data_IF_075616882242
#
_entry.id   IF_075616882242
#
_cell.length_a   1.000
_cell.length_b   1.000
_cell.length_c   1.000
_cell.angle_alpha   90.00
_cell.angle_beta   90.00
_cell.angle_gamma   90.00
#
_symmetry.space_group_name_H-M   'P 1'
#
loop_
_entity.id
_entity.type
_entity.pdbx_description
1 polymer ?
#
# COMPACT_ATOMS: atom_id res chain seq x y z
N UNK A 1 5.57 -5.85 -13.77
CA UNK A 1 6.43 -4.57 -14.40
C UNK A 1 7.01 -5.00 -15.65
N UNK A 2 7.16 -4.85 -16.79
CA UNK A 2 7.47 -5.13 -18.01
C UNK A 2 9.28 -4.52 -17.81
N UNK A 3 10.43 -5.09 -17.17
CA UNK A 3 10.98 -5.05 -17.06
C UNK A 3 11.79 -5.24 -18.21
N UNK A 4 12.61 -4.86 -18.81
CA UNK A 4 13.81 -4.93 -20.02
C UNK A 4 14.92 -4.96 -19.54
N UNK A 5 15.28 -4.90 -18.72
CA UNK A 5 16.17 -4.36 -17.39
C UNK A 5 16.85 -6.43 -17.63
N UNK A 6 16.02 -7.08 -17.50
CA UNK A 6 16.55 -8.81 -17.30
C UNK A 6 16.51 -9.26 -18.51
N UNK A 7 15.96 -8.73 -19.27
CA UNK A 7 16.46 -9.51 -21.07
C UNK A 7 18.03 -8.53 -21.46
N UNK A 8 18.08 -7.63 -21.53
CA UNK A 8 19.29 -6.92 -22.09
C UNK A 8 20.32 -6.02 -21.50
N UNK A 9 20.46 -6.95 -20.22
CA UNK A 9 21.97 -5.94 -19.52
C UNK A 9 23.40 -6.36 -20.26
N UNK A 10 23.67 -6.78 -21.30
CA UNK A 10 24.98 -6.34 -21.93
C UNK A 10 24.96 -5.43 -23.05
N UNK A 11 23.54 -4.46 -23.04
CA UNK A 11 23.68 -3.57 -24.62
C UNK A 11 23.37 -2.14 -23.35
N UNK A 12 22.85 -1.88 -22.45
CA UNK A 12 22.29 -1.01 -21.76
C UNK A 12 23.59 -0.32 -21.69
N UNK A 13 24.30 -0.52 -21.12
CA UNK A 13 25.97 0.50 -20.63
C UNK A 13 26.28 0.63 -21.82
N UNK A 14 25.95 0.21 -23.15
CA UNK A 14 26.77 0.83 -24.25
C UNK A 14 25.50 1.59 -25.05
N UNK A 15 24.32 1.56 -24.73
CA UNK A 15 23.31 2.56 -25.32
C UNK A 15 23.34 3.88 -24.20
N UNK A 16 23.55 3.72 -23.29
CA UNK A 16 23.51 5.12 -21.65
C UNK A 16 24.93 6.15 -22.09
N UNK A 17 26.10 5.65 -23.01
CA UNK A 17 26.46 6.20 -23.50
C UNK A 17 26.37 7.13 -24.91
N UNK A 18 25.77 6.54 -25.63
CA UNK A 18 25.12 7.21 -26.61
C UNK A 18 23.32 7.80 -26.51
N UNK A 19 23.28 8.97 -26.96
CA UNK A 19 21.73 9.38 -27.22
C UNK A 19 20.67 8.43 -27.60
N UNK A 20 20.96 7.29 -28.13
CA UNK A 20 20.32 6.50 -28.47
C UNK A 20 19.43 5.39 -27.13
N UNK A 21 19.93 5.34 -26.05
CA UNK A 21 19.00 4.77 -24.84
C UNK A 21 17.52 6.00 -24.72
N UNK A 22 17.58 7.28 -24.70
CA UNK A 22 16.68 8.02 -24.88
C UNK A 22 15.43 7.61 -25.96
N UNK A 23 16.11 7.35 -26.72
CA UNK A 23 15.32 7.16 -27.91
C UNK A 23 14.21 5.82 -27.95
N UNK A 24 15.30 4.63 -27.44
CA UNK A 24 14.69 3.42 -26.67
C UNK A 24 13.72 4.01 -25.76
N UNK A 25 13.91 4.43 -24.54
CA UNK A 25 13.00 4.69 -23.39
C UNK A 25 11.72 5.55 -23.66
N UNK A 26 11.84 7.02 -24.80
CA UNK A 26 10.59 7.14 -25.72
C UNK A 26 9.40 6.17 -26.18
N UNK A 27 10.15 5.01 -27.29
CA UNK A 27 9.94 4.30 -27.68
C UNK A 27 9.36 3.08 -27.05
N UNK A 28 9.07 2.89 -25.72
CA UNK A 28 9.18 1.71 -24.72
C UNK A 28 7.83 2.55 -24.10
N UNK A 29 8.38 3.62 -23.33
CA UNK A 29 6.78 4.84 -22.83
C UNK A 29 5.65 4.84 -23.83
N UNK A 30 6.01 5.50 -25.40
CA UNK A 30 4.87 5.27 -26.30
C UNK A 30 4.35 3.98 -26.34
N UNK A 31 5.04 2.78 -26.53
CA UNK A 31 4.63 1.03 -26.69
C UNK A 31 3.30 0.78 -25.16
N UNK A 32 3.88 1.59 -23.99
CA UNK A 32 3.07 1.46 -23.35
C UNK A 32 1.78 2.19 -22.95
N UNK A 33 1.88 3.45 -23.17
CA UNK A 33 0.67 4.20 -23.63
C UNK A 33 -0.22 4.00 -24.78
N UNK A 34 0.30 3.12 -25.95
CA UNK A 34 -0.91 2.28 -26.58
C UNK A 34 -1.13 0.55 -26.38
N UNK A 35 -0.60 0.48 -25.72
CA UNK A 35 -0.64 -0.93 -24.56
C UNK A 35 -1.99 -0.78 -23.60
N UNK A 36 -1.74 0.47 -22.49
CA UNK A 36 -2.78 0.78 -22.10
C UNK A 36 -4.20 2.18 -22.34
N UNK A 37 -4.06 2.43 -23.87
CA UNK A 37 -5.54 2.60 -24.60
C UNK A 37 -5.79 1.60 -25.35
N UNK A 38 -5.42 0.51 -25.19
CA UNK A 38 -5.98 -0.72 -25.88
C UNK A 38 -6.69 -1.14 -24.78
N UNK A 39 -6.04 -1.57 -23.63
CA UNK A 39 -6.66 -1.91 -22.43
C UNK A 39 -8.00 -1.57 -22.17
N UNK A 40 -7.73 -0.08 -22.19
CA UNK A 40 -9.16 1.06 -21.83
C UNK A 40 -10.43 0.61 -22.91
N UNK A 41 -9.79 0.89 -23.85
CA UNK A 41 -10.88 0.51 -25.27
C UNK A 41 -11.48 -0.95 -24.98
N UNK A 42 -11.00 -2.23 -24.36
CA UNK A 42 -11.67 -3.71 -24.50
C UNK A 42 -12.47 -3.49 -22.61
N UNK A 43 -12.34 -2.84 -22.05
CA UNK A 43 -12.92 -2.48 -20.83
C UNK A 43 -12.29 -3.06 -19.72
N UNK A 44 -10.76 -3.69 -19.84
CA UNK A 44 -9.90 -4.80 -18.77
C UNK A 44 -9.86 -3.97 -17.85
N UNK A 45 -10.47 -5.09 -17.02
CA UNK A 45 -9.93 -4.49 -15.06
C UNK A 45 -8.80 -4.15 -14.68
N UNK A 46 -7.64 -4.44 -15.49
CA UNK A 46 -6.21 -3.95 -15.25
C UNK A 46 -5.38 -2.71 -15.68
N UNK A 47 -6.71 -2.35 -16.68
CA UNK A 47 -6.48 -1.62 -17.84
C UNK A 47 -6.11 0.34 -16.90
N UNK A 48 -6.57 0.55 -15.42
CA UNK A 48 -6.34 0.85 -14.47
C UNK A 48 -4.36 1.11 -13.79
N UNK A 49 -4.07 -0.46 -13.68
CA UNK A 49 -2.84 -0.14 -13.15
C UNK A 49 -2.24 0.78 -13.54
N UNK A 50 -1.29 0.88 -12.72
CA UNK A 50 0.15 2.09 -12.88
C UNK A 50 1.01 0.89 -13.52
N UNK A 51 1.67 1.48 -14.17
CA UNK A 51 2.98 0.94 -15.08
C UNK A 51 4.09 1.83 -14.88
N UNK A 52 4.92 1.37 -14.49
CA UNK A 52 6.26 1.82 -14.32
C UNK A 52 7.40 1.50 -15.36
N UNK A 53 8.11 2.73 -15.68
CA UNK A 53 8.70 2.41 -16.77
C UNK A 53 10.19 3.44 -16.74
N UNK A 54 11.54 2.49 -16.96
CA UNK A 54 12.69 3.64 -16.89
C UNK A 54 12.98 4.40 -17.48
N UNK A 55 13.43 5.82 -16.88
CA UNK A 55 13.82 6.50 -17.52
C UNK A 55 15.47 6.88 -16.73
N UNK A 56 16.32 7.12 -18.41
CA UNK A 56 17.58 7.12 -18.45
C UNK A 56 17.84 8.14 -17.96
N UNK A 57 19.15 8.25 -17.04
CA UNK A 57 19.63 10.01 -16.64
C UNK A 57 19.62 11.05 -17.52
N UNK A 58 20.20 10.44 -19.03
CA UNK A 58 20.34 11.49 -19.63
C UNK A 58 19.46 12.33 -20.60
N UNK A 59 17.97 11.93 -20.10
CA UNK A 59 16.83 12.68 -20.39
C UNK A 59 17.15 14.30 -19.61
N UNK A 60 17.56 13.80 -18.16
CA UNK A 60 17.49 15.55 -17.34
C UNK A 60 18.66 16.09 -18.23
N UNK A 61 19.04 15.81 -18.77
CA UNK A 61 20.13 17.07 -19.74
C UNK A 61 19.65 17.58 -20.89
N UNK A 62 17.89 17.11 -21.39
CA UNK A 62 17.17 17.41 -22.31
C UNK A 62 16.42 18.47 -22.47
N UNK A 63 15.78 19.55 -22.30
CA UNK A 63 15.37 21.04 -22.34
C UNK A 63 14.08 20.26 -22.40
N UNK A 64 13.68 19.22 -23.22
CA UNK A 64 12.23 19.25 -24.13
C UNK A 64 11.67 18.29 -23.55
N UNK A 65 11.96 17.05 -22.27
CA UNK A 65 12.06 16.32 -22.04
C UNK A 65 10.47 15.62 -21.52
N UNK A 66 10.23 16.96 -20.72
CA UNK A 66 9.19 16.91 -20.12
C UNK A 66 8.05 16.61 -20.93
N UNK A 67 8.49 17.68 -21.79
CA UNK A 67 7.02 18.16 -22.75
C UNK A 67 6.61 17.19 -23.60
N UNK A 68 8.08 15.70 -24.25
CA UNK A 68 8.13 15.25 -24.43
C UNK A 68 7.27 14.00 -24.58
N UNK A 69 7.57 13.89 -22.81
CA UNK A 69 6.63 12.60 -22.10
C UNK A 69 5.30 13.10 -22.37
N UNK A 70 4.93 14.20 -22.13
CA UNK A 70 3.45 14.72 -21.85
C UNK A 70 2.96 14.48 -23.23
N UNK A 71 3.24 15.30 -23.85
CA UNK A 71 2.86 15.20 -25.75
C UNK A 71 2.56 13.42 -25.73
N UNK A 72 3.07 12.84 -25.53
CA UNK A 72 3.30 11.26 -25.81
C UNK A 72 2.17 10.61 -25.11
N UNK A 73 1.87 11.23 -23.50
CA UNK A 73 0.62 10.52 -23.04
C UNK A 73 -0.37 11.27 -23.50
N UNK A 74 -0.68 12.00 -23.84
CA UNK A 74 -1.56 12.80 -23.76
C UNK A 74 -2.34 12.75 -25.85
N UNK A 75 -1.52 12.35 -26.44
CA UNK A 75 -1.67 11.48 -28.11
C UNK A 75 -2.46 10.06 -27.55
N UNK A 76 -1.93 9.79 -26.41
CA UNK A 76 -3.24 8.14 -26.06
C UNK A 76 -4.37 8.38 -25.56
N UNK A 77 -4.56 9.14 -24.86
CA UNK A 77 -5.19 10.12 -23.46
C UNK A 77 -5.23 9.24 -22.38
N UNK A 78 -3.91 8.52 -21.71
CA UNK A 78 -3.69 8.08 -20.78
C UNK A 78 -3.50 9.36 -19.09
N UNK A 79 -4.29 9.32 -18.49
CA UNK A 79 -4.18 9.67 -17.29
C UNK A 79 -2.73 9.35 -16.82
N UNK A 80 -1.95 11.15 -16.28
CA UNK A 80 -0.68 10.75 -16.08
C UNK A 80 -0.28 9.84 -14.41
N UNK A 81 -1.21 9.79 -13.51
CA UNK A 81 -1.19 9.05 -12.52
C UNK A 81 -1.04 7.75 -12.62
N UNK A 82 -1.08 6.95 -14.08
CA UNK A 82 -1.61 5.70 -14.15
C UNK A 82 0.40 5.55 -14.76
N UNK A 83 1.13 6.05 -14.80
CA UNK A 83 2.33 6.26 -15.43
C UNK A 83 3.43 6.46 -14.64
N UNK A 84 4.32 5.43 -13.81
CA UNK A 84 5.33 5.73 -12.93
C UNK A 84 6.63 6.09 -13.83
N UNK A 85 7.16 6.90 -13.42
CA UNK A 85 8.68 6.83 -14.13
C UNK A 85 10.24 6.86 -13.04
N UNK A 86 10.19 5.61 -12.84
CA UNK A 86 11.72 5.33 -12.72
C UNK A 86 12.99 5.63 -12.72
N UNK A 87 13.85 6.27 -12.16
CA UNK A 87 14.97 6.70 -11.79
C UNK A 87 16.19 6.57 -10.69
N UNK A 88 17.26 5.93 -11.35
CA UNK A 88 18.13 5.55 -10.34
C UNK A 88 18.55 6.65 -9.30
N UNK A 89 18.76 5.78 -8.53
CA UNK A 89 19.54 7.06 -7.13
C UNK A 89 20.61 7.66 -7.67
N UNK A 90 21.66 7.04 -8.37
CA UNK A 90 23.09 7.91 -8.88
C UNK A 90 22.68 9.21 -9.66
N UNK A 91 21.55 9.22 -10.08
CA UNK A 91 21.32 10.66 -10.46
C UNK A 91 21.40 11.69 -10.19
N UNK A 92 20.95 11.64 -8.62
CA UNK A 92 21.17 12.52 -8.05
C UNK A 92 22.03 12.96 -7.51
N UNK A 93 23.22 12.67 -7.75
CA UNK A 93 24.90 12.83 -7.46
C UNK A 93 25.64 14.01 -8.24
N UNK A 94 25.26 14.02 -9.50
CA UNK A 94 25.67 15.15 -10.51
C UNK A 94 24.95 16.57 -10.17
N UNK A 95 23.23 16.50 -10.24
CA UNK A 95 23.07 17.94 -10.64
C UNK A 95 21.58 18.18 -9.30
N UNK A 96 21.72 17.84 -8.56
CA UNK A 96 20.57 17.72 -7.60
C UNK A 96 19.50 18.49 -7.78
N UNK A 97 19.73 19.97 -7.89
CA UNK A 97 18.66 21.30 -7.42
C UNK A 97 17.73 21.08 -9.30
N UNK A 98 19.06 20.81 -10.42
CA UNK A 98 17.75 20.24 -11.71
C UNK A 98 17.40 19.82 -11.56
N UNK A 99 18.11 18.37 -11.24
CA UNK A 99 16.92 16.98 -11.02
C UNK A 99 15.40 17.38 -10.26
N UNK A 100 16.04 17.86 -9.28
CA UNK A 100 14.50 18.00 -8.19
C UNK A 100 13.64 18.89 -9.02
N UNK A 101 14.06 19.84 -9.73
CA UNK A 101 13.35 20.82 -10.59
C UNK A 101 12.37 19.77 -11.50
N UNK A 102 13.06 19.33 -12.50
CA UNK A 102 12.78 18.69 -13.16
C UNK A 102 11.09 17.39 -12.49
N UNK A 103 11.85 16.38 -11.39
CA UNK A 103 11.36 15.62 -10.73
C UNK A 103 9.75 15.84 -10.08
N UNK A 104 9.70 17.45 -10.07
CA UNK A 104 8.62 18.55 -9.18
C UNK A 104 7.80 19.10 -10.21
N UNK A 105 8.37 19.36 -11.57
CA UNK A 105 7.29 19.64 -12.96
C UNK A 105 6.88 18.10 -13.12
N UNK A 106 6.96 16.61 -13.52
CA UNK A 106 6.24 15.69 -13.37
C UNK A 106 5.38 15.27 -12.41
N UNK A 107 5.47 15.72 -11.14
CA UNK A 107 4.59 15.22 -10.25
C UNK A 107 3.79 16.74 -10.05
N UNK A 108 3.80 17.70 -9.85
CA UNK A 108 2.74 18.67 -10.54
C UNK A 108 1.93 18.53 -11.56
N UNK A 109 2.64 18.05 -12.88
CA UNK A 109 1.74 17.25 -13.58
C UNK A 109 0.96 16.19 -13.21
N UNK A 110 1.05 15.51 -12.13
CA UNK A 110 0.58 13.91 -11.78
C UNK A 110 1.19 12.95 -12.23
N UNK A 111 2.11 12.78 -12.44
CA UNK A 111 3.22 11.73 -12.82
C UNK A 111 3.37 11.04 -11.73
N UNK A 112 3.86 9.28 -11.23
CA UNK A 112 4.56 9.52 -10.32
C UNK A 112 5.70 9.08 -10.74
N UNK A 113 6.50 9.36 -9.48
CA UNK A 113 7.74 9.02 -9.51
C UNK A 113 8.53 8.22 -8.23
N UNK A 114 8.84 7.46 -9.11
CA UNK A 114 9.66 6.49 -7.99
C UNK A 114 11.75 5.85 -8.62
N UNK A 115 12.23 6.22 -7.25
CA UNK A 115 13.38 6.35 -6.89
C UNK A 115 13.83 4.95 -7.12
N UNK A 116 14.54 4.03 -8.28
CA UNK A 116 15.16 2.64 -8.34
C UNK A 116 16.51 2.47 -7.94
N UNK A 117 16.71 1.12 -7.96
CA UNK A 117 18.03 0.17 -7.48
C UNK A 117 18.26 1.27 -6.21
N UNK A 118 17.52 1.59 -5.41
CA UNK A 118 17.91 2.30 -3.79
C UNK A 118 19.06 0.81 -2.76
N UNK A 119 20.05 1.85 -2.55
CA UNK A 119 21.34 0.81 -1.48
C UNK A 119 21.60 -0.15 -2.75
N UNK A 120 21.85 -0.30 -3.73
CA UNK A 120 22.91 -0.43 -4.73
C UNK A 120 24.23 0.31 -4.94
N UNK A 121 24.54 1.44 -4.40
CA UNK A 121 25.73 2.42 -4.41
C UNK A 121 25.78 2.99 -3.37
N UNK A 122 26.80 3.90 -3.38
CA UNK A 122 26.33 4.99 -2.28
C UNK A 122 25.23 6.00 -1.94
N UNK A 123 24.64 5.28 -1.59
CA UNK A 123 23.21 6.28 -1.04
C UNK A 123 23.27 7.72 -0.04
N UNK A 124 23.07 8.50 -0.89
CA UNK A 124 22.81 9.79 -0.03
C UNK A 124 21.68 9.55 0.87
N UNK A 125 21.03 8.90 2.16
CA UNK A 125 19.97 9.32 2.55
C UNK A 125 19.47 11.13 2.87
N UNK A 126 20.51 11.93 2.42
CA UNK A 126 20.27 13.15 2.77
C UNK A 126 19.42 13.77 1.30
N UNK A 127 19.47 13.16 0.12
CA UNK A 127 18.67 13.49 -0.66
C UNK A 127 17.65 13.11 -0.42
N UNK A 128 16.61 11.97 -0.03
CA UNK A 128 15.45 11.75 0.31
C UNK A 128 15.01 13.29 0.99
N UNK A 129 15.73 13.87 1.70
CA UNK A 129 14.83 14.75 2.05
C UNK A 129 14.69 16.03 1.02
N UNK A 130 14.92 15.85 0.17
CA UNK A 130 14.87 17.35 -0.62
C UNK A 130 14.22 17.14 -2.19
N UNK A 131 14.02 15.66 -2.21
CA UNK A 131 13.59 14.96 -3.37
C UNK A 131 12.00 14.74 -3.33
N UNK A 132 11.13 15.27 -4.01
CA UNK A 132 9.53 14.79 -3.93
C UNK A 132 8.93 13.70 -4.51
N UNK A 133 9.21 12.36 -4.07
CA UNK A 133 8.80 11.19 -5.13
C UNK A 133 7.88 10.31 -4.62
N UNK A 134 7.29 9.91 -4.75
CA UNK A 134 5.99 8.43 -4.58
C UNK A 134 6.67 7.81 -4.00
N UNK A 135 7.77 6.86 -4.21
CA UNK A 135 7.84 5.77 -4.18
C UNK A 135 9.56 5.39 -4.13
N UNK A 136 9.85 4.42 -3.10
CA UNK A 136 11.23 3.83 -2.96
C UNK A 136 11.29 2.54 -3.44
N UNK A 137 12.19 2.02 -4.24
CA UNK A 137 12.38 0.80 -4.82
C UNK A 137 13.75 0.47 -3.99
N UNK A 138 13.66 -0.81 -2.99
CA UNK A 138 14.99 -1.03 -3.00
C UNK A 138 15.53 -2.55 -3.01
N UNK A 139 16.63 -2.36 -4.08
CA UNK A 139 17.62 -3.36 -4.75
C UNK A 139 17.11 -4.76 -3.78
N UNK A 140 17.74 -5.75 -5.17
CA UNK A 140 17.89 -6.90 -4.61
C UNK A 140 19.17 -7.33 -3.59
N UNK A 141 19.73 -6.13 -3.50
CA UNK A 141 21.14 -6.59 -2.54
C UNK A 141 20.69 -6.86 -0.95
N UNK A 142 19.19 -5.48 -0.82
CA UNK A 142 18.25 -6.13 0.37
C UNK A 142 18.05 -7.02 0.93
N UNK A 143 17.32 -7.50 -0.31
CA UNK A 143 16.39 -9.27 -0.19
C UNK A 143 17.55 -9.89 -0.17
N UNK A 144 18.81 -10.05 -0.40
CA UNK A 144 19.60 -10.92 -0.53
C UNK A 144 20.41 -10.88 1.12
N UNK A 145 20.59 -10.10 1.78
CA UNK A 145 20.83 -9.53 3.26
C UNK A 145 19.90 -10.29 4.12
N UNK A 146 18.65 -10.64 3.13
CA UNK A 146 17.44 -11.10 4.09
C UNK A 146 18.22 -12.40 5.18
N UNK A 147 17.62 -12.25 6.61
CA UNK A 147 18.10 -13.31 7.13
C UNK A 147 19.64 -13.54 7.55
N UNK A 148 20.86 -13.16 6.95
CA UNK A 148 21.78 -13.42 6.89
C UNK A 148 22.46 -13.15 8.59
N UNK A 149 22.07 -11.90 9.12
CA UNK A 149 22.37 -11.28 10.09
C UNK A 149 21.15 -10.63 11.14
N UNK A 150 21.24 -10.34 12.80
CA UNK A 150 20.62 -9.15 13.17
C UNK A 150 20.91 -8.29 12.31
N UNK A 151 21.86 -8.02 12.46
CA UNK A 151 22.24 -6.17 11.74
C UNK A 151 21.59 -5.87 10.39
N UNK A 152 21.66 -7.21 9.36
CA UNK A 152 21.14 -6.93 8.03
C UNK A 152 19.59 -6.69 8.25
N UNK A 153 19.49 -7.58 8.94
CA UNK A 153 17.85 -7.40 9.55
C UNK A 153 17.38 -5.93 10.05
N UNK A 154 18.27 -5.51 10.88
CA UNK A 154 17.52 -4.36 11.45
C UNK A 154 18.00 -3.21 10.31
N UNK A 155 19.03 -3.07 9.58
CA UNK A 155 19.47 -2.57 8.43
C UNK A 155 18.07 -2.07 7.49
N UNK A 156 17.29 -3.06 6.83
CA UNK A 156 16.31 -3.71 6.22
C UNK A 156 15.11 -2.72 6.77
N UNK A 157 14.90 -3.30 7.48
CA UNK A 157 14.06 -2.59 8.39
C UNK A 157 13.51 -1.13 8.56
N UNK A 158 14.90 -0.41 9.35
CA UNK A 158 15.30 0.88 9.12
C UNK A 158 15.11 1.69 8.13
N UNK A 159 15.51 1.21 7.02
CA UNK A 159 14.85 1.26 5.48
C UNK A 159 13.69 1.63 4.98
N UNK A 160 12.91 1.08 5.42
CA UNK A 160 11.98 0.70 5.44
C UNK A 160 10.72 1.21 5.92
N UNK A 161 11.47 1.68 7.27
CA UNK A 161 10.83 2.27 7.95
C UNK A 161 11.07 3.94 7.70
N UNK A 162 11.95 4.18 7.27
CA UNK A 162 12.28 5.26 6.50
C UNK A 162 11.55 6.08 5.62
N UNK A 163 11.42 5.33 4.74
CA UNK A 163 10.67 5.28 3.15
C UNK A 163 9.44 5.27 3.80
N UNK A 164 8.82 5.10 4.66
CA UNK A 164 7.33 4.79 4.96
C UNK A 164 6.95 6.42 6.00
N UNK A 165 7.71 6.81 6.65
CA UNK A 165 8.06 7.87 7.79
C UNK A 165 8.16 9.22 6.70
N UNK A 166 8.64 8.74 5.83
CA UNK A 166 8.87 9.97 4.54
C UNK A 166 7.54 10.34 3.94
N UNK A 167 6.47 9.36 3.57
CA UNK A 167 5.40 8.75 2.91
C UNK A 167 5.45 8.80 1.54
N UNK A 168 6.56 7.66 1.66
CA UNK A 168 7.01 7.14 0.26
C UNK A 168 6.42 5.54 0.32
N UNK A 169 5.63 4.90 -0.94
CA UNK A 169 5.71 3.66 -1.25
C UNK A 169 6.90 3.02 -1.00
N UNK A 170 7.00 2.02 -0.20
CA UNK A 170 8.29 1.03 -0.57
C UNK A 170 7.76 -0.07 -1.32
N UNK A 171 8.79 0.03 -1.79
CA UNK A 171 8.91 -1.71 -2.93
C UNK A 171 10.19 -2.57 -2.98
N UNK A 172 9.92 -3.76 -2.47
CA UNK A 172 11.11 -4.28 -1.89
C UNK A 172 10.98 -5.36 -3.72
N UNK A 173 12.38 -5.10 -4.28
CA UNK A 173 12.68 -6.09 -5.55
C UNK A 173 13.75 -7.37 -5.49
N UNK A 174 13.60 -8.06 -6.50
CA UNK A 174 14.15 -9.58 -6.31
C UNK A 174 13.70 -10.13 -5.22
N UNK A 175 12.75 -10.30 -4.78
CA UNK A 175 11.77 -11.55 -4.45
C UNK A 175 11.87 -12.63 -4.70
N UNK A 176 12.45 -13.89 -4.14
CA UNK A 176 12.31 -15.17 -4.86
C UNK A 176 11.90 -16.03 -4.04
N UNK A 177 12.04 -16.26 -2.28
CA UNK A 177 11.56 -17.38 -1.61
C UNK A 177 10.30 -16.79 -0.99
N UNK A 178 9.81 -17.33 -0.77
CA UNK A 178 8.59 -17.78 0.61
C UNK A 178 8.67 -16.69 1.51
N UNK A 179 9.98 -17.34 2.38
CA UNK A 179 11.06 -16.81 3.48
C UNK A 179 11.47 -15.20 3.14
N UNK A 180 12.13 -15.19 2.12
CA UNK A 180 11.73 -13.13 1.69
C UNK A 180 11.02 -12.69 1.73
N UNK A 181 9.94 -13.12 1.47
CA UNK A 181 8.43 -12.58 1.05
C UNK A 181 8.23 -12.18 2.47
N UNK A 182 8.19 -13.03 3.42
CA UNK A 182 7.44 -12.84 4.33
C UNK A 182 8.09 -12.16 5.58
N UNK A 183 9.27 -12.31 5.77
CA UNK A 183 10.62 -11.76 6.26
C UNK A 183 10.39 -10.05 5.91
N UNK A 184 10.22 -9.80 4.31
CA UNK A 184 10.59 -8.65 4.17
C UNK A 184 8.99 -7.89 4.18
N UNK A 185 8.19 -8.73 4.37
CA UNK A 185 6.41 -7.94 4.48
C UNK A 185 6.59 -7.64 6.36
N UNK A 186 7.24 -8.73 6.88
CA UNK A 186 7.39 -8.66 8.40
C UNK A 186 7.83 -7.28 9.02
N UNK A 187 8.76 -6.76 7.97
CA UNK A 187 9.63 -5.43 8.31
C UNK A 187 8.85 -4.04 7.69
N UNK A 188 7.31 -4.26 7.24
CA UNK A 188 6.42 -3.50 6.97
C UNK A 188 6.29 -3.00 5.01
N UNK A 189 7.03 -3.71 4.29
CA UNK A 189 7.21 -3.36 3.19
C UNK A 189 5.74 -4.54 2.29
N UNK A 190 4.87 -3.68 1.91
CA UNK A 190 3.50 -4.28 1.65
C UNK A 190 3.47 -4.69 -0.15
N UNK A 191 4.20 -3.90 -0.93
CA UNK A 191 4.70 -3.98 -2.15
C UNK A 191 6.17 -4.83 -2.62
N UNK A 192 5.90 -6.16 -3.15
CA UNK A 192 7.40 -7.15 -3.32
C UNK A 192 7.00 -7.24 -4.96
N UNK A 193 8.16 -6.76 -5.57
CA UNK A 193 8.42 -7.58 -7.10
C UNK A 193 9.35 -8.35 -6.89
N UNK A 194 9.12 -9.88 -7.73
CA UNK A 194 10.49 -10.82 -8.10
C UNK A 194 9.93 -12.14 -8.52
N UNK A 195 10.97 -13.18 -8.72
CA UNK A 195 10.48 -14.42 -9.35
C UNK A 195 9.33 -14.84 -8.43
N UNK A 196 9.28 -14.51 -6.92
CA UNK A 196 8.57 -15.14 -6.17
C UNK A 196 7.00 -14.88 -6.84
N UNK A 197 6.75 -13.95 -7.53
CA UNK A 197 5.52 -13.92 -8.31
C UNK A 197 5.33 -15.07 -9.87
N UNK A 198 6.49 -13.97 -10.42
CA UNK A 198 6.59 -14.06 -11.66
C UNK A 198 7.82 -13.26 -12.10
N UNK A 199 8.63 -14.05 -13.02
CA UNK A 199 9.44 -13.40 -14.35
C UNK A 199 8.80 -13.08 -15.03
N UNK A 200 9.77 -11.97 -15.58
CA UNK A 200 8.90 -11.04 -16.75
C UNK A 200 8.62 -11.64 -17.71
N UNK A 201 7.25 -11.46 -18.55
CA UNK A 201 6.50 -11.86 -19.20
C UNK A 201 6.05 -11.33 -20.44
N UNK A 202 5.85 -11.98 -21.64
CA UNK A 202 5.85 -11.52 -22.75
C UNK A 202 4.10 -10.27 -22.60
N UNK A 203 3.91 -9.72 -23.70
CA UNK A 203 2.33 -8.99 -23.43
C UNK A 203 0.91 -10.22 -23.35
N UNK A 204 1.18 -10.47 -23.92
CA UNK A 204 -0.01 -12.13 -23.35
C UNK A 204 0.19 -12.64 -22.31
N UNK A 205 1.20 -13.11 -22.08
CA UNK A 205 0.92 -13.94 -20.97
C UNK A 205 0.69 -12.82 -19.61
N UNK A 206 1.04 -11.92 -19.66
CA UNK A 206 1.25 -10.68 -18.69
C UNK A 206 -0.59 -10.53 -18.47
N UNK A 207 -0.88 -10.23 -19.61
CA UNK A 207 -2.50 -10.23 -19.64
C UNK A 207 -3.02 -10.99 -19.05
N UNK A 208 -2.84 -12.59 -19.28
CA UNK A 208 -3.39 -13.49 -18.71
C UNK A 208 -3.35 -13.48 -17.26
N UNK A 209 -2.04 -13.48 -17.26
CA UNK A 209 -1.61 -13.43 -15.55
C UNK A 209 -2.54 -12.01 -14.80
N UNK A 210 -2.45 -11.19 -15.10
CA UNK A 210 -3.13 -9.90 -15.25
C UNK A 210 -4.60 -10.12 -14.46
N UNK A 211 -5.41 -10.98 -15.58
CA UNK A 211 -6.68 -11.57 -15.54
C UNK A 211 -7.18 -12.93 -14.53
N UNK A 212 -6.14 -13.44 -14.09
CA UNK A 212 -6.07 -13.91 -13.08
C UNK A 212 -5.86 -13.56 -11.93
N UNK A 213 -5.59 -12.78 -11.40
CA UNK A 213 -5.79 -11.78 -10.29
C UNK A 213 -6.45 -10.92 -10.37
N UNK A 214 -6.72 -10.54 -10.89
CA UNK A 214 -7.92 -9.38 -11.19
C UNK A 214 -9.59 -9.85 -11.05
N UNK A 215 -9.43 -11.31 -11.29
CA UNK A 215 -10.68 -11.79 -11.08
C UNK A 215 -10.43 -12.64 -9.62
N UNK A 216 -9.59 -12.19 -8.55
CA UNK A 216 -9.37 -12.49 -7.07
C UNK A 216 -10.82 -11.51 -6.70
N UNK A 217 -12.08 -11.94 -6.49
CA UNK A 217 -12.95 -11.46 -6.10
C UNK A 217 -12.83 -10.69 -4.16
N UNK A 218 -12.74 -9.73 -4.34
CA UNK A 218 -12.26 -9.25 -2.97
C UNK A 218 -13.50 -8.86 -2.79
N UNK A 219 -14.78 -9.78 -1.98
CA UNK A 219 -15.95 -9.28 -1.20
C UNK A 219 -15.66 -8.72 -0.66
N UNK A 220 -16.92 -7.42 -0.99
CA UNK A 220 -17.44 -5.96 -0.36
C UNK A 220 -18.16 -6.31 0.40
N UNK A 221 -18.94 -5.98 2.07
CA UNK A 221 -19.38 -6.43 2.76
C UNK A 221 -19.95 -4.94 3.19
N UNK A 222 -20.73 -4.34 2.54
CA UNK A 222 -21.05 -2.62 2.85
C UNK A 222 -22.69 -2.67 3.26
N UNK A 223 -22.18 -2.28 5.09
CA UNK A 223 -23.67 -1.82 5.71
C UNK A 223 -23.71 -0.10 6.09
N UNK A 224 -24.45 1.14 5.22
CA UNK A 224 -24.41 2.02 5.67
C UNK A 224 -24.41 2.71 6.91
N UNK A 225 -25.13 2.41 8.08
CA UNK A 225 -26.14 2.03 9.36
C UNK A 225 -26.62 3.17 9.39
N UNK A 226 -26.88 3.74 8.32
CA UNK A 226 -27.68 5.56 8.18
C UNK A 226 -29.15 5.43 8.15
N UNK A 227 -29.44 4.05 8.23
CA UNK A 227 -31.59 3.94 8.81
C UNK A 227 -31.63 2.40 8.93
N UNK A 228 -30.84 1.57 8.42
CA UNK A 228 -31.05 0.27 9.01
C UNK A 228 -29.88 -0.28 9.18
N UNK A 229 -30.02 -2.10 9.16
CA UNK A 229 -28.66 -2.51 9.58
C UNK A 229 -28.31 -3.74 8.16
N UNK A 230 -29.07 -3.33 7.50
CA UNK A 230 -28.95 -3.72 6.11
C UNK A 230 -27.62 -4.08 4.87
N UNK A 231 -27.10 -4.84 4.74
CA UNK A 231 -25.82 -5.36 3.66
C UNK A 231 -26.30 -4.87 2.28
N UNK A 232 -25.71 -3.48 1.98
CA UNK A 232 -26.19 -2.86 0.80
C UNK A 232 -25.94 -3.88 -0.31
N UNK A 233 -24.93 -4.63 -0.55
CA UNK A 233 -24.60 -5.84 -1.77
C UNK A 233 -24.55 -6.93 -1.36
N UNK A 234 -25.14 -7.29 -0.01
CA UNK A 234 -25.13 -8.76 0.25
C UNK A 234 -26.59 -8.69 1.15
N UNK A 235 -27.75 -8.63 0.73
CA UNK A 235 -28.81 -8.42 1.42
C UNK A 235 -28.92 -9.96 2.33
N UNK A 236 -28.12 -10.80 2.12
CA UNK A 236 -28.63 -12.40 2.77
C UNK A 236 -27.55 -11.84 4.15
N UNK A 237 -26.83 -11.02 4.24
CA UNK A 237 -26.20 -10.39 5.45
C UNK A 237 -26.16 -9.53 6.16
N UNK A 238 -27.40 -9.19 6.54
CA UNK A 238 -27.57 -8.47 7.63
C UNK A 238 -27.65 -8.45 8.96
N UNK A 239 -27.42 -6.99 9.55
CA UNK A 239 -26.96 -6.88 10.85
C UNK A 239 -28.35 -7.26 11.88
N UNK A 240 -27.81 -7.59 12.68
CA UNK A 240 -28.75 -7.11 13.75
C UNK A 240 -28.50 -6.60 15.06
N UNK A 241 -29.77 -5.94 16.33
CA UNK A 241 -29.24 -5.57 17.35
C UNK A 241 -29.18 -6.77 17.83
N UNK A 242 -28.49 -6.51 19.01
CA UNK A 242 -28.14 -7.77 20.13
C UNK A 242 -29.48 -7.89 21.07
N UNK A 243 -29.67 -6.28 21.50
CA UNK A 243 -30.31 -6.26 22.61
C UNK A 243 -31.89 -5.17 21.82
N UNK A 244 -31.98 -3.98 22.50
CA UNK A 244 -33.44 -3.40 22.06
C UNK A 244 -32.40 -2.64 20.60
N UNK A 245 -33.09 -2.19 20.14
CA UNK A 245 -33.10 -1.45 18.67
C UNK A 245 -32.41 0.10 19.25
N UNK A 246 -31.37 0.36 18.39
CA UNK A 246 -30.95 2.24 18.52
C UNK A 246 -31.39 2.63 17.62
N UNK A 247 -31.40 3.93 17.97
CA UNK A 247 -31.89 5.14 16.99
C UNK A 247 -30.74 5.64 15.84
N UNK A 248 -31.37 5.75 14.74
CA UNK A 248 -30.02 5.97 13.55
C UNK A 248 -30.24 7.96 13.48
N UNK A 249 -29.16 8.14 13.06
CA UNK A 249 -29.32 10.04 13.00
C UNK A 249 -27.86 10.46 12.48
N UNK A 250 -27.65 10.13 10.91
CA UNK A 250 -26.18 10.13 9.61
C UNK A 250 -25.31 9.22 10.66
N UNK A 251 -26.12 7.58 10.76
CA UNK A 251 -25.36 6.65 11.68
C UNK A 251 -25.87 6.22 12.70
N UNK A 252 -25.84 4.76 13.24
CA UNK A 252 -25.76 4.41 14.69
C UNK A 252 -25.19 5.39 15.89
N UNK A 253 -26.78 5.57 16.63
CA UNK A 253 -26.26 6.53 17.77
C UNK A 253 -26.21 5.47 19.14
N UNK A 254 -25.03 4.93 19.66
CA UNK A 254 -24.94 4.28 20.91
C UNK A 254 -24.97 5.41 21.97
N UNK A 255 -25.81 5.01 22.89
CA UNK A 255 -26.25 5.75 24.41
C UNK A 255 -25.07 5.17 25.09
N UNK A 256 -24.84 6.38 26.24
CA UNK A 256 -23.71 6.11 26.94
C UNK A 256 -24.40 5.26 28.11
N UNK A 257 -24.12 3.84 28.11
CA UNK A 257 -24.73 2.73 29.38
C UNK A 257 -23.12 2.18 29.30
N UNK A 258 -24.04 0.85 30.44
CA UNK A 258 -23.21 0.03 31.04
C UNK A 258 -22.45 -0.98 29.95
N UNK A 259 -21.22 -1.34 30.62
CA UNK A 259 -20.81 -2.52 29.54
C UNK A 259 -21.36 -3.02 28.89
N UNK A 260 -21.36 -3.86 27.56
CA UNK A 260 -21.91 -4.40 26.59
C UNK A 260 -23.68 -3.94 26.03
N UNK A 261 -24.46 -3.31 26.54
CA UNK A 261 -26.00 -2.59 26.65
C UNK A 261 -26.07 -2.57 25.20
N UNK A 262 -25.40 -2.25 24.75
CA UNK A 262 -25.60 -1.87 23.24
C UNK A 262 -24.35 -2.42 22.11
N UNK A 263 -25.10 -3.38 20.69
CA UNK A 263 -24.05 -4.23 20.49
C UNK A 263 -24.83 -4.29 19.09
N UNK A 264 -24.25 -3.90 17.64
CA UNK A 264 -24.88 -4.06 16.53
C UNK A 264 -23.93 -5.82 16.49
N UNK A 265 -24.92 -6.75 15.93
CA UNK A 265 -24.18 -7.51 15.55
C UNK A 265 -24.05 -7.95 13.70
N UNK A 266 -22.74 -8.49 13.15
CA UNK A 266 -22.68 -8.45 11.97
C UNK A 266 -22.69 -10.11 11.69
N UNK A 267 -22.59 -10.88 10.32
CA UNK A 267 -22.66 -12.01 10.18
C UNK A 267 -21.31 -12.29 10.38
N UNK A 268 -20.67 -13.51 11.24
CA UNK A 268 -19.79 -14.30 11.08
C UNK A 268 -18.78 -14.55 9.86
N UNK A 269 -19.76 -14.67 8.94
CA UNK A 269 -19.48 -15.49 7.36
C UNK A 269 -18.71 -14.73 6.79
N UNK A 270 -18.31 -13.43 7.00
CA UNK A 270 -17.95 -12.12 6.21
C UNK A 270 -16.62 -12.27 6.57
N UNK A 271 -15.80 -12.92 7.59
CA UNK A 271 -14.15 -12.64 7.95
C UNK A 271 -13.63 -14.12 7.19
N UNK A 272 -12.71 -13.60 6.08
CA UNK A 272 -11.57 -14.35 5.76
C UNK A 272 -10.40 -14.68 6.62
N UNK A 273 -9.32 -15.05 6.15
CA UNK A 273 -8.41 -15.13 7.14
C UNK A 273 -7.73 -14.17 6.52
N UNK A 274 -7.65 -13.37 5.62
CA UNK A 274 -7.80 -11.62 5.38
C UNK A 274 -8.07 -10.98 5.09
N UNK A 275 -8.89 -9.89 5.58
CA UNK A 275 -9.51 -9.02 5.60
C UNK A 275 -9.09 -7.27 5.71
N UNK A 276 -9.84 -6.54 5.87
CA UNK A 276 -9.87 -5.27 5.92
C UNK A 276 -11.82 -4.91 6.44
N UNK A 277 -11.81 -4.58 7.55
CA UNK A 277 -12.66 -3.79 8.27
C UNK A 277 -12.74 -2.40 8.50
N UNK A 278 -13.41 -1.71 8.32
CA UNK A 278 -13.44 -0.46 7.65
C UNK A 278 -14.17 0.46 8.50
N UNK A 279 -14.77 1.79 9.23
CA UNK A 279 -15.97 2.47 9.92
C UNK A 279 -15.08 3.99 9.70
N UNK A 280 -16.67 4.42 10.42
CA UNK A 280 -16.42 5.84 11.14
C UNK A 280 -16.66 6.31 11.59
N UNK A 281 -16.49 6.66 12.63
CA UNK A 281 -16.50 6.62 14.17
C UNK A 281 -16.38 8.46 14.81
N UNK A 282 -17.97 9.08 15.27
CA UNK A 282 -17.86 10.08 16.37
C UNK A 282 -17.82 10.16 17.75
N UNK A 283 -16.68 10.11 17.96
CA UNK A 283 -17.08 9.81 19.55
C UNK A 283 -17.50 10.85 20.20
N UNK A 284 -18.65 11.31 21.32
CA UNK A 284 -19.78 11.98 21.58
C UNK A 284 -18.94 12.05 23.04
N UNK A 285 -18.73 11.39 23.56
CA UNK A 285 -18.03 11.07 24.93
C UNK A 285 -16.77 10.36 25.20
N UNK A 286 -16.27 10.54 26.32
CA UNK A 286 -14.88 9.44 26.74
C UNK A 286 -15.40 8.36 27.88
N UNK A 287 -15.96 7.33 27.21
CA UNK A 287 -15.92 6.05 27.72
C UNK A 287 -15.36 5.06 27.37
N UNK A 288 -14.81 5.13 29.23
CA UNK A 288 -13.35 4.16 29.15
C UNK A 288 -13.47 2.91 28.40
N UNK A 289 -12.86 2.18 27.91
CA UNK A 289 -12.85 0.67 27.34
C UNK A 289 -14.33 0.11 26.63
N UNK A 290 -15.25 1.29 26.24
CA UNK A 290 -16.19 1.12 25.20
C UNK A 290 -15.49 0.88 23.81
N UNK A 291 -15.34 -0.46 23.14
CA UNK A 291 -15.15 -0.50 21.84
C UNK A 291 -15.96 0.16 20.95
N UNK A 292 -15.05 0.10 20.30
CA UNK A 292 -16.49 0.89 18.92
C UNK A 292 -16.56 -0.31 17.60
N UNK A 293 -15.50 -1.37 17.52
CA UNK A 293 -15.34 -2.33 16.78
C UNK A 293 -14.80 -3.66 18.17
N UNK A 294 -15.42 -4.76 17.53
CA UNK A 294 -14.73 -6.06 17.77
C UNK A 294 -15.38 -7.49 17.29
N UNK A 295 -14.19 -8.27 17.28
CA UNK A 295 -13.96 -9.48 16.45
C UNK A 295 -13.98 -10.43 17.58
N UNK A 296 -14.95 -11.31 17.68
CA UNK A 296 -14.38 -12.65 18.59
C UNK A 296 -14.26 -13.81 17.76
N UNK A 297 -13.12 -14.17 17.13
CA UNK A 297 -12.91 -15.68 16.97
C UNK A 297 -12.53 -17.09 18.31
N UNK A 298 -12.58 -18.14 17.14
CA UNK A 298 -12.36 -18.90 18.22
C UNK A 298 -11.38 -19.01 19.51
N UNK A 299 -10.05 -18.76 19.36
CA UNK A 299 -9.17 -18.55 20.16
C UNK A 299 -8.57 -17.01 20.87
N UNK A 300 -9.28 -16.17 20.60
CA UNK A 300 -9.12 -14.76 20.58
C UNK A 300 -10.27 -13.46 20.10
N UNK A 301 -9.51 -12.40 20.21
CA UNK A 301 -10.78 -11.57 19.61
C UNK A 301 -9.52 -10.28 19.13
N UNK A 302 -10.08 -9.55 18.53
CA UNK A 302 -9.18 -8.44 18.24
C UNK A 302 -11.10 -7.05 18.32
N UNK A 303 -10.00 -5.90 18.46
CA UNK A 303 -11.12 -4.39 19.20
C UNK A 303 -10.21 -3.35 18.88
N UNK A 304 -11.23 -2.58 18.79
CA UNK A 304 -10.66 -1.06 18.70
C UNK A 304 -11.64 -0.16 19.63
N UNK A 305 -11.02 0.24 20.71
CA UNK A 305 -11.13 1.18 21.59
C UNK A 305 -11.01 2.49 21.57
N UNK A 306 -11.46 3.21 21.46
CA UNK A 306 -11.17 4.73 21.18
C UNK A 306 -10.61 5.53 22.44
N UNK A 307 -10.72 5.08 23.62
CA UNK A 307 -10.29 5.74 24.63
C UNK A 307 -10.32 4.16 26.06
N UNK A 308 -9.21 4.42 26.24
CA UNK A 308 -8.25 3.22 27.43
C UNK A 308 -8.28 4.21 28.63
N UNK A 309 -7.75 5.32 28.42
CA UNK A 309 -7.70 6.35 29.89
C UNK A 309 -7.43 7.68 28.73
N UNK A 310 -7.44 8.89 29.63
CA UNK A 310 -7.86 9.82 29.30
C UNK A 310 -6.36 10.70 28.04
N UNK A 311 -5.54 9.65 27.64
CA UNK A 311 -4.53 10.04 27.25
C UNK A 311 -3.94 8.58 25.96
N UNK A 312 -4.95 8.32 25.69
CA UNK A 312 -4.73 6.60 24.38
C UNK A 312 -5.87 6.33 23.75
N UNK A 313 -6.21 5.77 22.75
CA UNK A 313 -6.85 5.00 22.24
C UNK A 313 -5.96 3.40 21.77
N UNK A 314 -6.89 2.66 21.68
CA UNK A 314 -5.89 1.28 21.55
C UNK A 314 -6.72 0.33 20.63
N UNK A 315 -5.73 -0.57 19.70
CA UNK A 315 -6.24 -1.71 18.95
C UNK A 315 -5.85 -2.74 19.71
N UNK A 316 -6.34 -3.72 19.97
CA UNK A 316 -5.83 -4.76 20.39
C UNK A 316 -6.07 -5.99 20.01
N UNK A 317 -5.32 -7.05 19.87
CA UNK A 317 -5.38 -8.24 19.41
C UNK A 317 -4.87 -9.43 20.83
N UNK A 318 -5.58 -10.32 21.04
CA UNK A 318 -5.15 -11.51 21.76
C UNK A 318 -5.18 -12.73 20.68
N UNK A 319 -4.03 -13.37 21.09
CA UNK A 319 -3.57 -14.67 20.64
C UNK A 319 -4.19 -15.80 21.34
N UNK A 320 -4.12 -17.17 20.88
CA UNK A 320 -4.75 -18.38 21.47
C UNK A 320 -3.93 -19.63 21.94
N UNK A 321 -2.73 -18.74 22.75
CA UNK A 321 -1.74 -19.71 23.42
C UNK A 321 -2.49 -19.71 25.20
N UNK A 322 -3.87 -18.96 25.16
CA UNK A 322 -4.55 -19.70 26.83
C UNK A 322 -3.52 -18.64 27.65
N UNK A 323 -2.71 -18.09 27.23
CA UNK A 323 -2.22 -16.97 28.63
C UNK A 323 -2.75 -15.49 27.38
N UNK A 324 -3.09 -15.21 28.05
CA UNK A 324 -3.90 -13.11 28.03
C UNK A 324 -2.74 -13.17 27.28
N UNK A 325 -1.62 -12.81 26.25
CA UNK A 325 -0.53 -11.89 25.27
C UNK A 325 -1.58 -10.76 24.86
N UNK A 326 -1.59 -9.59 25.39
CA UNK A 326 -2.57 -8.72 24.62
C UNK A 326 -1.16 -7.72 23.79
N UNK A 327 -2.11 -7.63 22.69
CA UNK A 327 -0.81 -7.02 21.82
C UNK A 327 -1.76 -5.48 21.70
N UNK A 328 -1.28 -4.74 21.78
CA UNK A 328 -1.65 -3.27 22.23
C UNK A 328 -1.16 -2.33 21.40
N UNK A 329 -1.77 -1.38 20.51
CA UNK A 329 -1.06 -0.74 19.52
C UNK A 329 -2.23 0.41 20.33
N UNK A 330 -0.83 1.41 20.86
CA UNK A 330 -1.63 2.12 21.68
C UNK A 330 -1.24 4.02 20.81
N UNK A 331 -2.62 4.56 20.43
CA UNK A 331 -2.75 5.93 19.55
C UNK A 331 -3.15 7.48 20.41
N UNK A 332 -2.82 8.00 20.35
CA UNK A 332 -3.38 9.48 20.96
C UNK A 332 -5.22 8.87 20.58
N UNK A 333 -5.93 9.46 22.13
CA UNK A 333 -7.29 9.41 21.71
C UNK A 333 -7.87 10.14 21.00
N UNK A 334 -9.00 9.48 20.25
CA UNK A 334 -9.76 10.46 19.31
C UNK A 334 -10.36 12.14 19.69
N UNK A 335 -10.50 12.75 18.92
CA UNK A 335 -10.90 13.94 19.09
C UNK A 335 -12.49 13.71 19.09
N UNK A 336 -13.27 14.32 20.08
CA UNK A 336 -14.69 14.65 20.50
C UNK A 336 -15.68 15.19 19.40
N UNK A 337 -16.77 14.91 19.10
CA UNK A 337 -17.18 15.73 18.25
C UNK A 337 -16.65 15.50 16.75
N UNK A 338 -16.01 14.67 15.90
CA UNK A 338 -15.28 14.88 14.76
C UNK A 338 -15.43 13.41 14.25
N UNK A 339 -15.52 13.50 13.37
CA UNK A 339 -16.04 11.79 12.65
C UNK A 339 -14.67 11.24 12.08
N UNK A 340 -14.11 10.43 12.24
CA UNK A 340 -12.65 10.19 12.10
C UNK A 340 -12.68 8.43 11.24
N UNK A 341 -11.99 8.34 10.54
CA UNK A 341 -11.92 7.17 9.31
C UNK A 341 -11.00 6.25 10.30
N UNK A 342 -11.74 4.93 10.69
CA UNK A 342 -10.95 3.66 10.45
C UNK A 342 -10.44 2.55 10.29
N UNK A 343 -9.66 1.87 9.86
CA UNK A 343 -9.05 0.69 8.91
C UNK A 343 -8.20 -0.37 9.56
N UNK A 344 -8.57 -1.03 9.82
CA UNK A 344 -7.97 -1.93 10.53
C UNK A 344 -7.50 -3.54 9.02
N UNK A 345 -6.51 -3.51 8.71
CA UNK A 345 -6.02 -4.94 7.65
C UNK A 345 -5.48 -6.14 8.73
N UNK A 346 -6.20 -7.02 8.34
CA UNK A 346 -5.49 -8.39 8.66
C UNK A 346 -5.27 -8.82 7.51
N UNK A 347 -3.32 -9.28 7.43
CA UNK A 347 -3.00 -10.45 6.63
C UNK A 347 -2.73 -11.63 7.00
N UNK A 348 -3.58 -12.37 6.82
CA UNK A 348 -3.00 -14.10 7.53
C UNK A 348 -2.08 -14.78 6.78
N UNK A 349 -1.52 -14.22 5.81
CA UNK A 349 -0.34 -14.31 5.77
C UNK A 349 1.23 -14.27 5.71
N UNK A 350 1.22 -12.68 6.01
CA UNK A 350 2.01 -12.05 6.67
C UNK A 350 2.16 -11.96 7.88
N UNK A 351 1.03 -12.22 8.38
CA UNK A 351 0.62 -12.27 10.21
C UNK A 351 0.87 -11.24 10.63
N UNK A 352 0.73 -10.03 10.19
CA UNK A 352 0.46 -8.52 10.13
C UNK A 352 -1.08 -8.21 10.16
N UNK A 353 -1.32 -7.09 11.38
CA UNK A 353 -2.23 -6.00 11.49
C UNK A 353 -1.82 -4.59 11.40
N UNK A 354 -2.68 -3.94 10.48
CA UNK A 354 -2.58 -2.61 10.68
C UNK A 354 -3.50 -1.53 10.76
N UNK A 355 -3.08 -0.59 11.17
CA UNK A 355 -4.11 0.31 12.08
C UNK A 355 -3.97 1.53 11.33
N UNK A 356 -5.07 1.76 10.19
CA UNK A 356 -4.77 3.39 9.82
C UNK A 356 -6.09 4.51 10.25
N UNK A 357 -5.72 5.61 10.46
CA UNK A 357 -6.51 7.13 10.76
C UNK A 357 -6.76 7.76 9.56
N UNK A 358 -7.76 8.03 9.18
CA UNK A 358 -7.68 8.76 7.89
C UNK A 358 -6.85 8.68 6.79
N UNK A 359 -6.87 7.52 6.55
CA UNK A 359 -6.03 6.91 5.80
C UNK A 359 -3.98 6.90 5.66
N UNK A 360 -3.95 7.32 7.08
CA UNK A 360 -2.61 7.37 7.61
C UNK A 360 -2.17 6.06 8.21
N UNK A 361 -0.98 5.27 8.10
CA UNK A 361 -0.87 4.51 8.67
C UNK A 361 0.02 4.82 10.09
N UNK A 362 -0.72 4.23 11.23
CA UNK A 362 -0.46 4.61 12.87
C UNK A 362 0.89 3.41 13.18
N UNK A 363 0.46 2.15 13.07
CA UNK A 363 1.17 1.31 13.41
C UNK A 363 0.87 -0.20 12.91
N UNK A 364 2.12 -1.13 13.12
CA UNK A 364 1.27 -2.52 12.55
C UNK A 364 1.80 -3.38 13.67
N UNK A 365 1.17 -4.45 14.22
CA UNK A 365 1.50 -5.28 14.80
C UNK A 365 1.85 -6.85 14.31
N UNK A 366 3.03 -7.71 14.67
CA UNK A 366 3.38 -8.86 14.25
C UNK A 366 2.90 -9.98 15.16
N UNK A 367 2.95 -10.96 14.49
CA UNK A 367 2.12 -12.32 15.22
C UNK A 367 0.46 -12.30 15.50
N UNK A 368 -0.07 -12.09 14.26
CA UNK A 368 -1.61 -12.18 14.48
C UNK A 368 -1.67 -13.72 13.96
N UNK A 369 -2.66 -14.71 15.29
CA UNK A 369 -3.10 -16.30 15.19
C UNK A 369 -3.61 -16.14 13.86
N UNK A 370 -3.62 -17.52 13.04
CA UNK A 370 -3.88 -17.43 11.70
C UNK A 370 -5.33 -18.28 12.66
N UNK A 371 -6.72 -17.81 11.52
CA UNK A 371 -8.06 -18.17 11.89
C UNK A 371 -7.95 -19.69 11.06
#
# INVERSE_FOLDING_TARGET
TLSLHDALPIFIPQLEKTDLICKIDYYIFEEICKLKRKWKNENLHYAELAISINMSRRHFDDPDFVDTIVNIARKYDIPFYELDLEITENIFLENMEHICDVVKSFHELGFQISIDDFGSGYSSLGMLKDVDVDCLKLDKTFVDMTGSTQKANAIIRNVISMGLDLHMKVISEGVETEAQKNLITAFGCEIIQGYYYSKPLPIDEFEAFAMKYANTKVEHYLWPLTSDLCCTNHPEYNGCFKDEPLTFDSGILFPSGKEMEHTVLLPNTVVSPSYTVSFWINPMKKNRWASAFFIRYRFGFMGFCPYVDPLRAVFRIADDKGEEQWHDIAIPPLELNTWTHIAITMDAASHVSRLYINGELQQFLFSVPVL
#
